data_IF_719743024570
#
_entry.id   IF_719743024570
#
_cell.length_a   1.000
_cell.length_b   1.000
_cell.length_c   1.000
_cell.angle_alpha   90.00
_cell.angle_beta   90.00
_cell.angle_gamma   90.00
#
_symmetry.space_group_name_H-M   'P 1'
#
loop_
_entity.id
_entity.type
_entity.pdbx_description
1 polymer ?
#
# COMPACT_ATOMS: atom_id res chain seq x y z
N UNK A 1 1.45 22.66 -41.88
CA UNK A 1 2.15 22.60 -40.55
C UNK A 1 2.85 21.08 -40.53
N UNK A 2 3.99 20.56 -40.83
CA UNK A 2 4.11 19.61 -40.20
C UNK A 2 4.13 18.58 -39.21
N UNK A 3 3.25 17.66 -39.02
CA UNK A 3 3.42 17.09 -37.75
C UNK A 3 4.23 16.20 -37.96
N UNK A 4 5.08 16.22 -36.92
CA UNK A 4 6.23 15.31 -36.58
C UNK A 4 5.86 14.11 -36.21
N UNK A 5 6.10 13.03 -36.91
CA UNK A 5 5.08 11.52 -36.52
C UNK A 5 5.89 11.30 -35.41
N UNK A 6 5.02 10.98 -34.08
CA UNK A 6 5.60 10.20 -32.90
C UNK A 6 6.48 9.31 -33.32
N UNK A 7 7.87 9.62 -32.57
CA UNK A 7 8.73 8.73 -32.68
C UNK A 7 8.51 7.26 -32.44
N UNK A 8 8.21 6.16 -32.65
CA UNK A 8 8.21 4.90 -32.58
C UNK A 8 9.55 4.48 -32.09
N UNK A 9 9.18 3.76 -31.04
CA UNK A 9 10.28 2.53 -30.36
C UNK A 9 9.88 1.28 -30.40
N UNK A 10 10.91 0.37 -31.02
CA UNK A 10 10.83 -0.98 -31.32
C UNK A 10 11.69 -1.50 -30.15
N UNK A 11 11.05 -2.76 -29.51
CA UNK A 11 11.59 -3.41 -28.40
C UNK A 11 11.68 -4.59 -28.06
N UNK A 12 12.48 -5.55 -28.06
CA UNK A 12 12.31 -7.36 -27.87
C UNK A 12 11.99 -7.03 -26.28
N UNK A 13 10.73 -7.77 -26.35
CA UNK A 13 9.86 -7.72 -24.79
C UNK A 13 9.78 -9.02 -24.54
N UNK A 14 9.82 -9.64 -23.13
CA UNK A 14 9.22 -11.25 -22.66
C UNK A 14 7.39 -10.58 -22.07
N UNK A 15 6.92 -11.53 -22.37
CA UNK A 15 5.63 -11.82 -21.20
C UNK A 15 5.96 -12.24 -19.93
N UNK A 16 5.01 -11.68 -18.53
CA UNK A 16 5.51 -12.30 -17.43
C UNK A 16 5.59 -14.05 -17.55
N UNK A 17 4.76 -14.69 -17.96
CA UNK A 17 4.37 -16.29 -18.04
C UNK A 17 5.59 -17.14 -19.14
N UNK A 18 5.74 -16.18 -19.85
CA UNK A 18 7.06 -16.80 -20.90
C UNK A 18 8.54 -16.98 -20.05
N UNK A 19 9.51 -18.03 -20.21
CA UNK A 19 10.63 -17.92 -20.19
C UNK A 19 11.54 -16.82 -21.25
N UNK A 20 12.26 -16.64 -20.71
CA UNK A 20 13.20 -15.60 -21.70
C UNK A 20 13.58 -15.92 -22.84
N UNK A 21 13.20 -17.09 -23.08
CA UNK A 21 13.19 -17.36 -24.69
C UNK A 21 12.43 -16.68 -25.52
N UNK A 22 11.38 -17.06 -24.96
CA UNK A 22 9.80 -16.10 -26.16
C UNK A 22 9.81 -14.71 -25.83
N UNK A 23 10.75 -14.17 -26.77
CA UNK A 23 10.87 -12.96 -26.59
C UNK A 23 9.49 -12.20 -27.86
N UNK A 24 8.62 -10.84 -27.78
CA UNK A 24 8.34 -10.68 -28.82
C UNK A 24 8.42 -9.12 -29.19
N UNK A 25 8.50 -8.99 -30.32
CA UNK A 25 8.69 -7.46 -30.98
C UNK A 25 7.48 -6.76 -30.65
N UNK A 26 7.48 -5.38 -29.78
CA UNK A 26 6.91 -4.53 -29.15
C UNK A 26 7.36 -3.27 -29.75
N UNK A 27 6.04 -2.44 -30.41
CA UNK A 27 6.38 -0.91 -30.79
C UNK A 27 5.70 -0.17 -29.59
N UNK A 28 5.91 0.53 -29.20
CA UNK A 28 4.97 1.74 -28.71
C UNK A 28 5.82 3.44 -28.99
N UNK A 29 4.85 4.41 -29.24
CA UNK A 29 5.16 5.86 -29.11
C UNK A 29 4.87 6.77 -27.92
N UNK A 30 4.83 7.54 -28.03
CA UNK A 30 4.53 8.93 -27.03
C UNK A 30 5.22 9.23 -26.03
N UNK A 31 6.53 8.23 -25.57
CA UNK A 31 6.84 8.11 -24.45
C UNK A 31 7.10 9.76 -23.50
N UNK A 32 6.21 9.90 -22.84
CA UNK A 32 5.99 11.09 -21.83
C UNK A 32 6.58 10.40 -20.24
N UNK A 33 7.38 11.39 -19.76
CA UNK A 33 7.76 11.14 -18.10
C UNK A 33 6.50 11.19 -17.29
N UNK A 34 6.01 10.77 -16.44
CA UNK A 34 5.49 10.84 -15.48
C UNK A 34 5.39 10.64 -14.04
N UNK A 35 6.36 10.35 -13.92
CA UNK A 35 7.09 10.00 -12.49
C UNK A 35 8.46 9.81 -12.13
N UNK A 36 9.21 10.19 -10.92
CA UNK A 36 10.73 10.68 -11.22
C UNK A 36 10.51 9.82 -9.60
N UNK A 37 11.60 8.92 -9.89
CA UNK A 37 12.35 8.19 -8.25
C UNK A 37 13.43 7.93 -7.83
N UNK A 38 13.83 7.25 -6.75
CA UNK A 38 15.00 6.92 -6.30
C UNK A 38 15.25 5.64 -7.06
N UNK A 39 14.09 4.81 -7.51
CA UNK A 39 13.97 3.45 -8.20
C UNK A 39 14.29 3.76 -9.46
N UNK A 40 14.04 4.89 -10.17
CA UNK A 40 14.49 5.46 -11.69
C UNK A 40 13.20 6.30 -11.91
N UNK A 41 12.64 5.93 -13.30
CA UNK A 41 12.15 6.86 -14.05
C UNK A 41 10.66 6.00 -15.17
N UNK A 42 9.39 6.50 -14.74
CA UNK A 42 8.27 5.91 -14.90
C UNK A 42 7.91 6.78 -16.56
N UNK A 43 7.34 6.45 -17.22
CA UNK A 43 6.40 6.83 -18.84
C UNK A 43 5.40 6.46 -19.11
N UNK A 44 4.31 7.14 -19.56
CA UNK A 44 3.54 6.96 -20.06
C UNK A 44 4.01 6.85 -21.65
N UNK A 45 3.91 5.62 -22.14
CA UNK A 45 3.62 5.61 -23.48
C UNK A 45 2.57 4.54 -24.00
N UNK A 46 2.27 4.56 -25.58
CA UNK A 46 1.15 4.09 -26.22
C UNK A 46 1.67 2.61 -26.63
N UNK A 47 1.16 1.66 -26.53
CA UNK A 47 1.21 0.77 -27.40
C UNK A 47 1.08 0.49 -29.17
N UNK A 48 1.69 0.30 -29.85
CA UNK A 48 1.14 0.60 -31.44
C UNK A 48 0.07 -0.24 -32.00
N UNK A 49 0.15 -1.87 -31.44
CA UNK A 49 -0.72 -2.75 -32.12
C UNK A 49 -2.39 -2.50 -31.67
N UNK A 50 -2.44 -2.11 -30.33
CA UNK A 50 -3.75 -2.09 -30.10
C UNK A 50 -4.32 -0.49 -29.30
N UNK A 51 -3.12 0.46 -29.70
CA UNK A 51 -3.45 1.71 -29.30
C UNK A 51 -3.76 1.88 -28.09
N UNK A 52 -3.18 1.13 -27.00
CA UNK A 52 -2.92 1.04 -25.31
C UNK A 52 -2.60 1.44 -24.94
N UNK A 53 -2.82 2.25 -23.70
CA UNK A 53 -1.90 3.62 -23.01
C UNK A 53 -0.91 2.27 -21.92
N UNK A 54 0.17 2.63 -21.78
CA UNK A 54 0.95 1.62 -20.39
C UNK A 54 1.82 2.62 -20.06
N UNK A 55 2.44 2.03 -18.86
CA UNK A 55 3.00 2.52 -18.03
C UNK A 55 4.48 1.84 -18.03
N UNK A 56 5.68 2.73 -18.54
CA UNK A 56 7.19 1.65 -18.21
C UNK A 56 7.80 2.29 -17.16
N UNK A 57 8.59 1.44 -16.40
CA UNK A 57 9.05 1.48 -15.11
C UNK A 57 10.00 1.08 -15.61
N UNK A 58 11.41 2.57 -15.93
CA UNK A 58 12.57 2.01 -16.24
C UNK A 58 13.70 1.75 -15.40
N UNK A 59 13.96 1.08 -14.54
CA UNK A 59 15.05 1.01 -12.88
C UNK A 59 16.39 0.36 -13.26
N UNK A 60 17.41 1.37 -13.36
CA UNK A 60 18.93 1.07 -13.24
C UNK A 60 18.77 -0.33 -12.76
N UNK A 61 19.76 -1.58 -13.22
CA UNK A 61 20.23 -2.93 -12.80
C UNK A 61 21.17 -2.70 -11.80
N UNK A 62 21.26 -1.74 -10.54
CA UNK A 62 22.94 -2.02 -9.70
C UNK A 62 23.18 -3.79 -9.81
N UNK A 63 24.26 -4.28 -10.06
CA UNK A 63 24.56 -5.58 -9.75
C UNK A 63 24.59 -5.71 -7.99
N UNK A 64 24.86 -4.49 -7.74
CA UNK A 64 25.25 -4.68 -5.70
C UNK A 64 23.33 -5.21 -4.82
N UNK A 65 22.63 -4.58 -5.53
CA UNK A 65 21.50 -5.12 -5.52
C UNK A 65 20.04 -5.77 -6.39
N UNK A 66 19.92 -6.72 -5.84
CA UNK A 66 18.75 -7.73 -6.36
C UNK A 66 17.56 -7.06 -6.48
N UNK A 67 17.28 -6.99 -7.55
CA UNK A 67 15.99 -5.75 -8.50
C UNK A 67 14.80 -7.21 -7.70
N UNK A 68 14.08 -7.11 -6.88
CA UNK A 68 13.00 -8.20 -6.94
C UNK A 68 11.73 -8.41 -7.50
N UNK A 69 11.46 -7.13 -7.97
CA UNK A 69 10.35 -6.59 -8.66
C UNK A 69 9.45 -7.31 -9.59
N UNK A 70 10.85 -7.59 -10.22
CA UNK A 70 10.26 -8.30 -11.39
C UNK A 70 9.44 -9.63 -11.45
N UNK A 71 10.43 -10.57 -10.22
CA UNK A 71 10.17 -11.71 -9.51
C UNK A 71 9.05 -11.67 -8.90
N UNK A 72 8.62 -10.34 -8.20
CA UNK A 72 7.69 -10.47 -7.12
C UNK A 72 6.25 -10.72 -8.59
N UNK A 73 6.09 -9.28 -9.36
CA UNK A 73 4.86 -8.72 -10.38
C UNK A 73 4.86 -10.45 -11.25
N UNK A 74 5.55 -11.02 -11.60
CA UNK A 74 5.68 -12.21 -12.05
C UNK A 74 4.61 -13.17 -11.82
N UNK A 75 4.28 -13.31 -10.72
CA UNK A 75 3.40 -13.98 -9.72
C UNK A 75 1.97 -13.62 -9.50
N UNK A 76 1.77 -12.17 -9.74
CA UNK A 76 0.79 -11.18 -9.36
C UNK A 76 0.01 -11.44 -10.48
N UNK A 77 -1.39 -11.66 -10.02
CA UNK A 77 -2.63 -11.89 -11.23
C UNK A 77 -3.89 -11.61 -10.27
N UNK A 78 -3.97 -9.95 -9.98
CA UNK A 78 -5.24 -9.71 -9.40
C UNK A 78 -5.97 -8.50 -9.81
N UNK A 79 -6.97 -8.05 -9.35
CA UNK A 79 -8.01 -6.99 -9.63
C UNK A 79 -7.45 -5.62 -9.28
N UNK A 80 -7.26 -5.52 -8.46
CA UNK A 80 -6.29 -4.50 -7.19
C UNK A 80 -4.75 -4.51 -7.05
N UNK A 81 -4.35 -5.29 -7.68
CA UNK A 81 -3.02 -5.23 -8.39
C UNK A 81 -2.60 -4.81 -9.69
N UNK A 82 -1.84 -3.85 -9.99
CA UNK A 82 -1.31 -3.48 -11.16
C UNK A 82 -0.48 -3.95 -12.39
N UNK A 83 -1.20 -4.94 -13.22
CA UNK A 83 -0.87 -5.45 -13.91
C UNK A 83 0.72 -5.55 -14.92
N UNK A 84 1.38 -6.24 -14.34
CA UNK A 84 2.76 -6.73 -15.70
C UNK A 84 2.40 -7.25 -16.59
N UNK A 85 2.48 -6.41 -17.89
CA UNK A 85 2.01 -7.01 -19.07
C UNK A 85 3.31 -7.62 -20.11
N UNK A 86 4.80 -6.61 -20.10
CA UNK A 86 5.36 -7.21 -20.48
C UNK A 86 7.26 -6.10 -20.09
N UNK A 87 8.22 -7.05 -20.01
CA UNK A 87 9.51 -6.94 -19.36
C UNK A 87 10.44 -6.98 -20.65
N UNK A 88 11.48 -5.95 -20.70
CA UNK A 88 12.43 -5.88 -21.29
C UNK A 88 14.44 -5.25 -20.84
N UNK A 89 14.92 -5.84 -21.13
CA UNK A 89 16.58 -5.28 -20.69
C UNK A 89 16.85 -4.15 -21.78
N UNK A 90 17.22 -2.97 -21.43
CA UNK A 90 17.87 -1.96 -22.33
C UNK A 90 19.63 -1.72 -21.68
N UNK A 91 20.50 -1.16 -22.80
CA UNK A 91 21.92 -0.54 -22.43
C UNK A 91 20.92 1.24 -22.10
N UNK A 92 22.32 1.66 -21.10
CA UNK A 92 22.53 2.79 -20.96
C UNK A 92 23.22 3.37 -21.68
N UNK A 93 23.35 4.69 -21.30
CA UNK A 93 24.57 5.72 -21.52
C UNK A 93 26.10 5.15 -21.89
N UNK A 94 26.25 4.75 -20.34
CA UNK A 94 27.59 4.30 -20.13
C UNK A 94 27.55 2.59 -20.51
N UNK A 95 28.70 2.30 -20.86
CA UNK A 95 28.75 0.88 -21.04
C UNK A 95 28.70 -0.53 -20.38
N UNK A 96 28.54 -0.14 -19.19
CA UNK A 96 27.93 -1.40 -18.45
C UNK A 96 26.29 -1.23 -17.37
N UNK A 97 25.89 0.12 -18.22
CA UNK A 97 24.21 0.40 -17.23
C UNK A 97 23.54 -0.49 -18.13
N UNK A 98 22.87 -1.43 -17.33
CA UNK A 98 21.73 -2.14 -17.81
C UNK A 98 20.33 -1.81 -17.18
N UNK A 99 19.33 -1.38 -17.23
CA UNK A 99 17.89 -1.09 -17.35
C UNK A 99 16.94 -1.71 -18.07
N UNK A 100 16.71 -2.14 -16.57
CA UNK A 100 15.13 -2.85 -16.12
C UNK A 100 13.62 -2.46 -16.88
N UNK A 101 12.94 -2.89 -17.79
CA UNK A 101 11.61 -1.68 -18.07
C UNK A 101 10.79 -2.74 -18.02
N UNK A 102 9.86 -2.45 -17.12
CA UNK A 102 8.57 -3.06 -16.69
C UNK A 102 7.35 -2.20 -17.47
N UNK A 103 6.85 -3.36 -18.48
CA UNK A 103 5.48 -2.69 -18.99
C UNK A 103 4.78 -2.64 -18.29
N UNK A 104 3.61 -1.73 -17.75
CA UNK A 104 2.26 -2.16 -16.92
C UNK A 104 1.59 -1.45 -17.25
N UNK A 105 0.17 -1.84 -17.18
CA UNK A 105 -1.16 -1.26 -17.16
C UNK A 105 -0.98 0.45 -16.99
N UNK A 106 -1.63 0.93 -17.90
CA UNK A 106 -1.80 2.68 -16.97
C UNK A 106 -3.15 2.78 -16.02
N UNK A 107 -2.71 3.57 -15.31
CA UNK A 107 -3.96 3.99 -14.79
C UNK A 107 -3.56 5.42 -13.82
N UNK A 108 -4.39 6.24 -14.67
CA UNK A 108 -4.17 8.30 -14.57
C UNK A 108 -4.06 8.78 -13.27
N UNK A 109 -4.80 8.11 -12.46
CA UNK A 109 -4.59 8.98 -10.76
C UNK A 109 -3.80 8.31 -9.68
N UNK A 110 -3.92 8.75 -8.67
CA UNK A 110 -3.20 8.48 -7.28
C UNK A 110 -4.33 8.97 -6.22
N UNK A 111 -4.46 7.63 -5.05
CA UNK A 111 -5.09 8.07 -4.30
C UNK A 111 -4.44 9.80 -3.28
N UNK A 112 -2.86 9.65 -3.07
CA UNK A 112 -2.42 10.83 -3.17
C UNK A 112 -3.00 12.27 -3.56
N UNK A 113 -3.18 12.00 -4.95
CA UNK A 113 -3.42 13.12 -5.61
C UNK A 113 -4.76 13.85 -5.95
N UNK A 114 -5.70 12.34 -5.03
CA UNK A 114 -7.27 13.22 -5.02
C UNK A 114 -6.79 13.80 -4.04
N UNK A 115 -6.09 12.93 -2.91
CA UNK A 115 -6.58 13.93 -1.49
C UNK A 115 -6.01 15.05 -1.41
N UNK A 116 -4.51 15.34 -2.46
CA UNK A 116 -4.38 17.02 -2.06
C UNK A 116 -5.38 17.71 -3.04
N UNK A 117 -6.38 17.00 -3.97
CA UNK A 117 -7.62 17.96 -4.35
C UNK A 117 -8.26 18.42 -3.27
N UNK A 118 -8.67 17.55 -2.56
CA UNK A 118 -9.78 17.74 -1.74
C UNK A 118 -9.43 19.10 -0.52
N UNK A 119 -7.83 18.35 0.05
CA UNK A 119 -7.69 19.22 0.60
C UNK A 119 -7.05 21.11 0.43
N UNK A 120 -6.95 21.20 -1.14
CA UNK A 120 -6.80 22.20 -1.68
C UNK A 120 -8.04 23.33 -1.62
N UNK A 121 -9.31 22.39 -1.82
CA UNK A 121 -10.50 22.97 -2.14
C UNK A 121 -11.20 22.85 -0.24
N UNK A 122 -10.34 22.63 0.59
CA UNK A 122 -11.05 22.36 2.05
C UNK A 122 -11.74 21.61 1.92
N UNK A 123 -12.03 20.99 1.13
CA UNK A 123 -13.07 19.71 1.30
C UNK A 123 -12.64 18.42 1.78
N UNK A 124 -13.29 17.77 2.51
CA UNK A 124 -12.91 16.21 2.88
C UNK A 124 -13.66 15.05 1.83
N UNK A 125 -12.83 14.52 1.45
CA UNK A 125 -13.49 13.23 0.64
C UNK A 125 -14.35 12.34 0.88
N UNK A 126 -15.64 12.20 0.37
CA UNK A 126 -16.59 11.63 0.65
C UNK A 126 -16.23 10.05 1.19
N UNK A 127 -17.11 10.16 2.57
CA UNK A 127 -16.60 8.72 3.01
C UNK A 127 -16.83 7.58 2.75
N UNK A 128 -18.20 7.35 1.20
CA UNK A 128 -18.14 6.46 0.34
C UNK A 128 -17.13 6.11 -0.72
N UNK A 129 -16.12 7.17 -0.86
CA UNK A 129 -14.92 6.97 -1.47
C UNK A 129 -13.73 6.95 -1.05
N UNK A 130 -13.90 6.94 0.30
CA UNK A 130 -13.24 5.93 1.62
C UNK A 130 -13.07 4.63 1.70
N UNK A 131 -14.34 4.24 1.47
CA UNK A 131 -14.92 2.95 2.03
C UNK A 131 -14.31 2.26 1.05
N UNK A 132 -14.55 2.54 -0.55
CA UNK A 132 -14.49 1.76 -1.75
C UNK A 132 -12.65 1.71 -2.13
N UNK A 133 -11.90 2.94 -1.98
CA UNK A 133 -10.33 2.98 -1.83
C UNK A 133 -9.85 1.78 -0.66
N UNK A 134 -10.29 1.55 0.43
CA UNK A 134 -9.82 0.69 1.61
C UNK A 134 -9.90 -0.66 0.95
N UNK A 135 -10.81 -0.34 1.09
CA UNK A 135 -11.89 -2.22 0.70
C UNK A 135 -10.68 -2.80 -0.06
N UNK A 136 -10.66 -1.99 -1.54
CA UNK A 136 -9.74 -2.67 -2.52
C UNK A 136 -8.13 -2.74 -2.34
N UNK A 137 -7.97 -1.76 -1.79
CA UNK A 137 -6.69 -1.81 -0.98
C UNK A 137 -6.48 -3.12 0.33
N UNK A 138 -7.60 -3.43 0.73
CA UNK A 138 -7.03 -4.35 1.90
C UNK A 138 -7.43 -5.93 1.31
N UNK A 139 -8.29 -5.85 -0.07
CA UNK A 139 -8.29 -6.82 -0.68
C UNK A 139 -6.96 -6.76 -1.42
N UNK A 140 -6.22 -6.08 -2.16
CA UNK A 140 -5.41 -6.17 -2.37
C UNK A 140 -4.10 -6.86 -1.58
N UNK A 141 -3.93 -6.34 -0.80
CA UNK A 141 -2.93 -6.83 0.64
C UNK A 141 -3.24 -8.38 0.85
N UNK A 142 -4.44 -8.41 1.10
CA UNK A 142 -5.03 -9.75 1.78
C UNK A 142 -4.63 -11.06 0.40
N UNK A 143 -4.68 -10.55 -0.76
CA UNK A 143 -4.34 -11.35 -1.76
C UNK A 143 -2.67 -11.34 -1.72
N UNK A 144 -2.19 -10.31 -1.64
CA UNK A 144 -0.28 -10.78 -1.84
C UNK A 144 0.14 -11.33 -0.07
N UNK A 145 -0.64 -11.03 0.83
CA UNK A 145 0.12 -11.67 2.25
C UNK A 145 -0.29 -13.01 1.81
N UNK A 146 -1.57 -13.75 0.90
CA UNK A 146 -1.67 -15.14 1.13
C UNK A 146 -0.63 -15.68 0.18
N UNK A 147 0.51 -15.12 -0.13
CA UNK A 147 1.40 -15.67 -1.25
C UNK A 147 2.53 -15.40 -0.52
N UNK A 148 2.53 -14.89 0.64
CA UNK A 148 4.00 -14.35 2.17
C UNK A 148 4.53 -13.17 1.14
N UNK A 149 3.76 -12.36 0.55
CA UNK A 149 4.60 -11.44 -0.05
C UNK A 149 4.12 -9.84 0.94
N UNK A 150 4.81 -9.22 1.57
CA UNK A 150 4.86 -7.85 1.85
C UNK A 150 5.11 -6.94 1.12
N UNK A 151 4.84 -5.73 0.89
CA UNK A 151 4.47 -4.62 -0.21
C UNK A 151 6.00 -3.63 0.81
N UNK A 152 5.75 -3.25 1.79
CA UNK A 152 6.83 -2.79 2.74
C UNK A 152 7.05 -0.76 2.12
N UNK A 153 5.92 -0.71 1.53
CA UNK A 153 6.12 0.73 0.69
C UNK A 153 4.61 0.99 0.87
N UNK A 154 3.52 0.97 1.67
CA UNK A 154 2.61 1.15 1.17
C UNK A 154 1.73 2.77 1.86
N UNK A 155 1.80 3.66 0.72
CA UNK A 155 1.24 5.06 1.05
C UNK A 155 0.55 5.40 0.01
N UNK A 156 -0.38 6.91 -0.04
CA UNK A 156 -1.34 7.12 -1.30
C UNK A 156 -0.64 7.26 -2.70
N UNK A 157 0.55 7.25 -2.77
CA UNK A 157 1.34 7.68 -3.86
C UNK A 157 1.38 6.55 -4.72
N UNK A 158 1.53 5.26 -4.14
CA UNK A 158 1.59 3.51 -4.83
C UNK A 158 0.30 3.32 -4.57
N UNK A 159 -1.08 4.11 -4.75
CA UNK A 159 -1.99 3.47 -4.74
C UNK A 159 -2.87 4.17 -5.75
N UNK A 160 -2.76 3.71 -6.89
CA UNK A 160 -3.25 4.17 -8.56
C UNK A 160 -4.90 4.15 -8.45
N UNK A 161 -5.24 5.34 -9.17
CA UNK A 161 -6.90 5.58 -9.06
C UNK A 161 -7.46 5.61 -10.79
N UNK A 162 -8.24 4.98 -11.08
CA UNK A 162 -9.21 5.76 -12.19
C UNK A 162 -10.60 6.66 -11.47
N UNK A 163 -10.55 7.62 -11.73
CA UNK A 163 -11.05 8.54 -10.99
C UNK A 163 -12.53 8.86 -11.26
N UNK A 164 -13.02 7.67 -12.84
CA UNK A 164 -14.26 7.57 -13.42
C UNK A 164 -14.96 6.28 -12.78
N UNK A 165 -13.96 5.36 -12.82
CA UNK A 165 -14.50 3.89 -12.14
C UNK A 165 -14.44 3.51 -11.15
N UNK A 166 -13.68 4.37 -9.81
CA UNK A 166 -13.18 4.47 -8.52
C UNK A 166 -12.54 2.82 -8.67
N UNK A 167 -11.82 2.72 -9.17
CA UNK A 167 -10.95 0.94 -9.52
C UNK A 167 -9.98 1.37 -9.01
N UNK A 168 -9.11 0.94 -8.14
CA UNK A 168 -8.31 1.03 -7.41
C UNK A 168 -6.83 -0.27 -7.43
N UNK A 169 -5.68 0.30 -7.71
CA UNK A 169 -4.95 -1.06 -8.13
C UNK A 169 -3.25 -0.23 -7.21
N UNK A 170 -2.98 -1.74 -6.39
CA UNK A 170 -1.50 -1.23 -5.53
C UNK A 170 -0.44 -1.51 -6.94
N UNK A 171 0.60 -0.19 -6.91
CA UNK A 171 1.71 -0.43 -7.65
C UNK A 171 2.92 -0.13 -6.50
N UNK A 172 4.31 -0.35 -7.72
CA UNK A 172 5.38 -0.42 -7.09
C UNK A 172 5.81 -1.12 -5.68
N UNK A 173 6.18 -2.44 -6.23
CA UNK A 173 6.49 -3.71 -5.61
C UNK A 173 8.41 -3.50 -5.96
N UNK A 174 8.67 -2.29 -5.89
CA UNK A 174 10.34 -2.29 -5.96
C UNK A 174 11.14 -2.71 -4.21
N UNK A 175 10.04 -2.06 -3.31
CA UNK A 175 10.76 -2.68 -1.87
C UNK A 175 9.73 -3.84 -1.47
N UNK A 176 9.02 -4.33 -2.21
CA UNK A 176 8.60 -5.69 -1.94
C UNK A 176 9.45 -6.72 -1.31
N UNK A 177 9.06 -7.69 -0.65
CA UNK A 177 9.76 -9.14 -0.93
C UNK A 177 8.86 -10.05 -0.06
N UNK A 178 9.03 -11.56 -0.55
CA UNK A 178 8.20 -12.42 0.21
C UNK A 178 9.36 -12.20 1.53
N UNK A 179 8.56 -12.55 2.77
CA UNK A 179 9.28 -12.43 4.22
C UNK A 179 8.92 -14.52 4.58
N UNK A 180 10.19 -15.02 5.01
CA UNK A 180 10.43 -16.16 5.27
C UNK A 180 10.63 -15.97 6.89
N UNK A 181 10.05 -16.31 7.58
CA UNK A 181 10.21 -17.04 9.32
C UNK A 181 11.46 -17.23 9.79
N UNK A 182 12.37 -16.68 10.24
CA UNK A 182 13.40 -16.77 10.57
C UNK A 182 15.00 -16.09 10.17
N UNK A 183 14.11 -15.84 8.68
CA UNK A 183 14.91 -14.41 8.08
C UNK A 183 14.86 -13.29 8.01
N UNK A 184 16.63 -12.29 8.55
CA UNK A 184 16.04 -11.04 9.10
C UNK A 184 16.06 -10.15 7.95
N UNK A 185 15.08 -9.23 8.21
CA UNK A 185 15.46 -8.20 6.92
C UNK A 185 15.07 -6.93 7.37
N UNK A 186 15.40 -6.05 6.20
CA UNK A 186 16.21 -4.52 6.91
C UNK A 186 14.80 -3.98 7.33
N UNK A 187 14.74 -3.16 8.59
CA UNK A 187 14.02 -2.40 9.14
C UNK A 187 13.91 -1.17 8.69
N UNK A 188 15.10 -0.40 8.10
CA UNK A 188 14.76 1.17 7.66
C UNK A 188 13.90 1.05 6.22
N UNK A 189 13.15 0.52 6.23
CA UNK A 189 12.13 0.22 5.13
C UNK A 189 10.90 0.94 5.43
N UNK A 190 9.38 1.39 4.04
CA UNK A 190 8.73 2.37 4.39
C UNK A 190 9.33 3.64 4.13
N UNK A 191 8.21 4.10 3.54
CA UNK A 191 7.78 5.97 3.49
C UNK A 191 7.88 6.18 4.97
N UNK A 192 8.34 7.32 5.69
CA UNK A 192 8.78 7.56 6.91
C UNK A 192 7.58 7.80 7.50
N UNK A 193 5.85 8.66 7.17
CA UNK A 193 4.70 8.70 7.59
C UNK A 193 3.96 7.55 7.64
N UNK A 194 4.32 6.72 6.91
CA UNK A 194 3.37 5.08 6.87
C UNK A 194 3.65 4.19 7.98
N UNK A 195 5.13 4.09 8.22
CA UNK A 195 5.74 3.50 9.01
C UNK A 195 5.35 2.66 10.21
N UNK A 196 5.34 1.51 10.37
CA UNK A 196 5.47 1.00 11.69
C UNK A 196 6.15 1.27 12.72
N UNK A 197 5.47 1.10 14.17
CA UNK A 197 6.58 1.74 15.17
C UNK A 197 7.90 0.20 15.16
N UNK A 198 6.97 -1.16 15.06
CA UNK A 198 8.22 -2.18 15.20
C UNK A 198 9.37 -1.78 14.37
N UNK A 199 9.26 -1.14 12.89
CA UNK A 199 10.34 -1.04 12.20
C UNK A 199 11.10 0.25 12.39
N UNK A 200 10.57 1.36 13.04
CA UNK A 200 11.58 2.24 13.97
C UNK A 200 11.95 1.78 14.92
N UNK A 201 11.61 0.76 16.12
CA UNK A 201 12.32 0.10 16.99
C UNK A 201 13.54 -0.78 16.26
N UNK A 202 13.72 -1.01 14.96
CA UNK A 202 14.75 -1.56 14.50
C UNK A 202 14.31 -3.13 14.23
N UNK A 203 13.22 -3.19 14.30
CA UNK A 203 13.23 -5.05 14.18
C UNK A 203 13.43 -5.58 12.81
N UNK A 204 13.79 -6.75 12.74
CA UNK A 204 14.41 -7.17 11.32
C UNK A 204 13.89 -8.63 11.07
N UNK A 205 12.46 -8.98 12.15
CA UNK A 205 11.47 -10.17 12.54
C UNK A 205 10.43 -9.68 12.01
N UNK A 206 9.58 -8.88 11.61
CA UNK A 206 8.84 -7.88 11.38
C UNK A 206 8.13 -9.26 10.61
N UNK A 207 6.29 -9.08 10.10
CA UNK A 207 6.10 -9.69 9.08
C UNK A 207 5.24 -8.53 8.44
N UNK A 208 4.17 -9.19 7.48
CA UNK A 208 3.05 -8.57 6.41
C UNK A 208 2.48 -7.24 7.31
N UNK A 209 1.98 -7.50 9.16
CA UNK A 209 1.44 -6.55 9.61
C UNK A 209 2.46 -5.57 9.49
N UNK A 210 3.19 -5.27 9.13
CA UNK A 210 3.25 -3.46 8.79
C UNK A 210 3.20 -2.81 7.81
N UNK A 211 2.44 -3.60 6.31
CA UNK A 211 1.19 -2.80 5.79
C UNK A 211 -0.18 -3.03 6.23
N UNK A 212 -0.62 -3.41 7.26
CA UNK A 212 -1.73 -3.28 7.99
C UNK A 212 -1.96 -1.59 8.29
N UNK A 213 -0.23 -1.82 9.20
CA UNK A 213 -0.07 -0.51 10.42
C UNK A 213 -0.25 0.45 9.03
N UNK A 214 0.27 0.33 8.10
CA UNK A 214 0.78 1.54 6.76
C UNK A 214 -0.94 1.74 6.20
N UNK A 215 -1.83 0.74 6.35
CA UNK A 215 -3.04 1.29 5.82
C UNK A 215 -4.09 1.84 6.47
N UNK A 216 -3.74 1.68 7.67
CA UNK A 216 -4.41 2.30 9.13
C UNK A 216 -4.11 3.77 8.91
N UNK A 217 -2.31 3.94 8.11
CA UNK A 217 -2.41 5.55 8.34
C UNK A 217 -2.84 5.94 7.21
N UNK A 218 -3.04 4.95 6.43
CA UNK A 218 -3.65 5.42 4.88
C UNK A 218 -4.72 6.06 5.09
N UNK A 219 -5.54 5.16 5.77
CA UNK A 219 -7.29 5.26 6.35
C UNK A 219 -7.73 6.74 6.84
N UNK A 220 -6.55 6.81 8.35
CA UNK A 220 -6.70 7.96 8.93
C UNK A 220 -6.50 9.95 8.44
N UNK A 221 -5.63 9.43 7.17
CA UNK A 221 -4.87 10.38 6.64
C UNK A 221 -6.11 10.84 5.58
N UNK A 222 -6.55 9.94 5.06
CA UNK A 222 -7.68 9.76 4.05
C UNK A 222 -9.37 10.84 4.84
N UNK A 223 -9.30 10.38 6.52
CA UNK A 223 -10.24 10.79 6.93
C UNK A 223 -9.77 12.10 7.59
N UNK A 224 -8.88 12.82 8.10
CA UNK A 224 -7.72 13.79 8.44
C UNK A 224 -8.21 14.83 7.04
N UNK A 225 -7.76 14.59 5.80
CA UNK A 225 -7.27 15.60 4.38
C UNK A 225 -5.73 15.90 5.01
N UNK A 226 -4.87 15.22 5.86
CA UNK A 226 -3.46 15.44 6.15
C UNK A 226 -2.81 14.24 6.36
N UNK A 227 -1.23 14.36 6.11
CA UNK A 227 -0.65 12.99 6.93
C UNK A 227 -1.13 12.66 8.47
N UNK A 228 -1.05 11.59 8.63
CA UNK A 228 -1.30 11.18 10.36
C UNK A 228 -0.68 11.41 11.33
N UNK A 229 0.79 10.85 11.04
CA UNK A 229 2.20 10.81 11.66
C UNK A 229 3.17 11.74 11.22
N UNK A 230 2.91 13.07 10.69
CA UNK A 230 4.29 13.38 9.90
C UNK A 230 5.56 13.89 10.82
N UNK A 231 6.43 12.49 10.62
CA UNK A 231 7.79 13.20 11.60
C UNK A 231 8.79 13.31 11.07
N UNK A 232 9.91 14.38 11.37
CA UNK A 232 10.73 14.59 10.19
C UNK A 232 11.88 13.97 10.61
N UNK A 233 12.34 12.91 11.48
CA UNK A 233 13.38 11.99 11.64
C UNK A 233 12.51 10.81 11.96
N UNK A 234 13.14 9.76 12.26
CA UNK A 234 12.86 8.51 13.06
C UNK A 234 12.40 8.49 14.17
N UNK A 235 12.88 9.36 15.10
CA UNK A 235 12.52 10.15 16.24
C UNK A 235 11.24 10.66 16.41
N UNK A 236 11.26 11.50 15.96
CA UNK A 236 10.05 12.20 15.54
C UNK A 236 8.68 11.48 14.91
N UNK A 237 8.80 10.48 14.27
CA UNK A 237 7.68 9.62 13.68
C UNK A 237 7.07 9.02 14.97
N UNK A 238 8.44 8.68 15.73
CA UNK A 238 7.92 7.98 16.91
C UNK A 238 6.96 8.56 17.74
N UNK A 239 7.11 10.32 18.08
CA UNK A 239 6.99 11.10 18.89
C UNK A 239 5.66 11.41 18.69
N UNK A 240 5.26 11.55 17.09
CA UNK A 240 3.89 11.68 16.46
C UNK A 240 3.02 10.38 16.53
N UNK A 241 3.74 9.09 17.04
CA UNK A 241 2.75 7.94 16.89
C UNK A 241 2.59 8.25 18.76
N UNK A 242 3.62 8.26 19.51
CA UNK A 242 3.22 8.45 21.02
C UNK A 242 2.04 9.61 21.34
N UNK A 243 1.93 10.86 20.39
CA UNK A 243 1.28 11.63 21.11
C UNK A 243 -0.45 10.97 21.03
N UNK A 244 -0.49 10.29 20.23
CA UNK A 244 -1.84 9.70 19.43
C UNK A 244 -2.57 8.57 20.52
N UNK A 245 -1.19 7.28 20.34
CA UNK A 245 -1.08 5.91 21.06
C UNK A 245 -0.90 5.75 22.26
N UNK A 246 -0.60 6.93 23.04
CA UNK A 246 0.30 7.07 24.57
C UNK A 246 1.43 6.26 24.04
N UNK A 247 2.14 6.38 25.58
CA UNK A 247 4.08 5.92 25.74
C UNK A 247 3.54 4.09 25.67
N UNK A 248 4.28 3.36 24.89
CA UNK A 248 4.06 2.11 24.49
C UNK A 248 4.07 1.61 26.09
N UNK A 249 3.66 -0.08 26.44
CA UNK A 249 3.92 -0.48 27.39
C UNK A 249 4.99 -1.18 27.24
N UNK A 250 6.00 -1.72 28.34
CA UNK A 250 7.02 -2.59 27.96
C UNK A 250 6.98 -3.83 27.48
N UNK A 251 5.20 -4.92 27.51
CA UNK A 251 4.91 -6.14 26.85
C UNK A 251 4.83 -5.71 24.98
N UNK A 252 4.17 -4.16 24.80
CA UNK A 252 4.03 -3.81 23.42
C UNK A 252 5.87 -3.61 22.67
N UNK A 253 7.00 -2.52 23.93
CA UNK A 253 7.67 -2.75 23.10
C UNK A 253 8.50 -3.91 22.55
N UNK A 254 8.56 -4.94 23.68
CA UNK A 254 8.55 -6.35 23.44
C UNK A 254 8.20 -7.06 22.38
N UNK A 255 7.15 -6.81 21.98
CA UNK A 255 6.33 -7.39 21.03
C UNK A 255 6.55 -6.55 19.59
N UNK A 256 7.18 -5.54 19.89
CA UNK A 256 7.66 -4.74 18.24
C UNK A 256 9.36 -5.23 18.05
N UNK A 257 9.88 -4.96 19.18
CA UNK A 257 11.34 -5.95 19.10
C UNK A 257 11.42 -6.52 20.47
N UNK A 258 12.26 -7.70 20.23
CA UNK A 258 12.65 -8.18 21.30
C UNK A 258 13.84 -7.50 21.87
N UNK A 259 15.06 -7.06 21.17
CA UNK A 259 16.29 -6.83 21.10
C UNK A 259 16.59 -5.02 21.36
N UNK A 260 15.06 -4.83 21.69
CA UNK A 260 15.65 -3.44 21.97
C UNK A 260 16.13 -3.16 23.58
N UNK A 261 16.96 -2.36 23.51
CA UNK A 261 16.99 -2.15 25.26
C UNK A 261 16.69 -0.48 25.59
N UNK A 262 17.11 0.55 25.00
CA UNK A 262 17.36 1.27 25.06
C UNK A 262 15.79 2.31 25.67
N UNK A 263 15.55 2.19 27.13
CA UNK A 263 14.25 2.51 28.06
C UNK A 263 14.36 3.84 28.04
N UNK A 264 13.81 4.44 27.57
CA UNK A 264 13.19 6.15 28.20
C UNK A 264 12.24 7.12 27.94
N UNK A 265 11.00 6.65 27.61
CA UNK A 265 10.22 7.91 27.03
C UNK A 265 9.38 8.77 28.24
N UNK A 266 9.30 9.96 27.76
CA UNK A 266 7.67 10.21 28.82
C UNK A 266 6.86 9.78 29.27
N UNK A 267 6.05 9.77 30.11
CA UNK A 267 4.87 9.00 30.36
C UNK A 267 3.88 10.23 29.38
N UNK A 268 3.00 9.81 28.27
CA UNK A 268 2.09 10.00 28.15
C UNK A 268 0.63 9.02 27.75
N UNK A 269 -0.20 9.93 28.22
CA UNK A 269 -1.76 8.70 27.84
C UNK A 269 -2.01 8.98 26.67
N UNK A 270 -2.67 7.68 26.10
CA UNK A 270 -3.13 7.94 24.82
C UNK A 270 -3.84 9.06 24.50
N UNK A 271 -4.48 9.71 23.40
CA UNK A 271 -5.57 10.76 23.09
C UNK A 271 -6.61 9.72 22.36
N UNK A 272 -7.90 9.95 23.32
CA UNK A 272 -9.24 9.18 22.90
C UNK A 272 -9.52 9.51 21.34
N UNK A 273 -9.85 8.16 20.16
CA UNK A 273 -9.92 8.34 19.68
C UNK A 273 -11.15 9.40 18.75
N UNK A 274 -11.83 9.62 19.52
CA UNK A 274 -12.92 10.22 18.82
C UNK A 274 -12.32 11.86 19.10
N UNK A 275 -11.62 12.23 19.57
CA UNK A 275 -10.92 13.25 19.53
C UNK A 275 -10.24 13.73 18.57
N UNK A 276 -9.17 12.96 17.92
CA UNK A 276 -8.24 12.71 17.41
C UNK A 276 -8.83 13.10 15.90
N UNK A 277 -10.43 12.83 15.65
CA UNK A 277 -10.77 12.97 14.36
C UNK A 277 -11.78 14.15 14.37
N UNK A 278 -12.44 14.78 13.04
CA UNK A 278 -13.32 15.69 13.49
C UNK A 278 -14.80 14.65 13.58
N UNK A 279 -15.80 15.93 14.44
CA UNK A 279 -16.50 15.18 14.87
C UNK A 279 -17.81 14.63 14.59
N UNK A 280 -17.91 15.21 13.06
CA UNK A 280 -18.43 14.05 11.97
C UNK A 280 -18.09 13.05 10.82
N UNK A 281 -16.87 12.76 11.93
CA UNK A 281 -16.35 11.40 11.56
C UNK A 281 -16.95 10.02 11.79
N UNK A 282 -17.54 8.79 10.36
CA UNK A 282 -18.45 8.24 11.07
C UNK A 282 -17.41 7.20 12.15
N UNK A 283 -18.13 6.85 13.52
CA UNK A 283 -17.87 5.97 14.45
C UNK A 283 -16.99 4.53 13.69
N UNK A 284 -17.16 3.95 12.90
CA UNK A 284 -16.92 2.48 12.39
C UNK A 284 -15.77 2.88 11.76
N UNK A 285 -15.57 3.86 11.22
CA UNK A 285 -13.95 4.80 10.72
C UNK A 285 -13.09 4.61 11.88
N UNK A 286 -13.27 5.20 12.56
CA UNK A 286 -12.52 5.54 13.70
C UNK A 286 -12.43 4.35 14.87
N UNK A 287 -13.19 3.42 14.58
CA UNK A 287 -13.14 2.10 15.23
C UNK A 287 -12.11 0.65 14.05
N UNK A 288 -12.13 1.62 12.86
CA UNK A 288 -11.64 0.32 12.05
C UNK A 288 -9.88 0.76 12.18
N UNK A 289 -9.69 2.58 12.34
CA UNK A 289 -8.26 2.78 12.62
C UNK A 289 -7.42 2.33 13.82
N UNK A 290 -8.90 2.26 14.89
CA UNK A 290 -8.06 1.74 16.40
C UNK A 290 -7.91 0.43 16.41
N UNK A 291 -8.59 -0.58 15.46
CA UNK A 291 -7.82 -1.61 15.55
C UNK A 291 -6.95 -2.10 14.37
N UNK A 292 -6.37 -0.78 13.28
CA UNK A 292 -5.37 -1.08 12.14
C UNK A 292 -4.51 -0.44 13.17
N UNK A 293 -4.29 0.59 13.81
CA UNK A 293 -2.97 1.40 14.76
C UNK A 293 -3.19 0.74 15.64
N UNK A 294 -2.27 -0.45 16.31
CA UNK A 294 -1.60 -1.14 17.59
C UNK A 294 -0.25 -0.98 17.68
N UNK A 295 0.22 -1.03 18.33
CA UNK A 295 1.84 -1.60 19.10
C UNK A 295 2.11 -2.68 18.83
N UNK A 296 1.57 -3.51 19.17
CA UNK A 296 1.60 -5.15 19.20
C UNK A 296 1.50 -5.77 17.86
N UNK A 297 2.41 -6.17 16.88
CA UNK A 297 1.57 -6.61 15.51
C UNK A 297 0.94 -7.39 15.30
N UNK A 298 1.37 -8.46 16.24
CA UNK A 298 0.09 -9.44 15.88
C UNK A 298 -1.33 -9.43 16.16
N UNK A 299 -2.19 -8.56 17.17
CA UNK A 299 -3.59 -7.90 17.18
C UNK A 299 -3.93 -7.14 16.27
N UNK A 300 -2.98 -6.37 15.27
CA UNK A 300 -3.50 -5.61 14.16
C UNK A 300 -4.64 -6.81 13.41
N UNK A 301 -5.74 -6.54 12.81
CA UNK A 301 -6.17 -7.52 11.90
C UNK A 301 -5.74 -7.97 10.87
N UNK A 302 -5.91 -8.89 10.18
CA UNK A 302 -5.67 -9.47 8.91
C UNK A 302 -6.60 -8.46 7.74
N UNK A 303 -6.18 -8.05 6.18
CA UNK A 303 -6.71 -7.28 5.74
C UNK A 303 -7.71 -7.93 5.33
N UNK A 304 -8.01 -9.67 5.43
CA UNK A 304 -9.69 -10.14 5.09
C UNK A 304 -10.29 -9.83 6.38
N UNK A 305 -9.84 -9.54 8.08
CA UNK A 305 -10.88 -9.53 8.51
C UNK A 305 -10.94 -7.75 8.51
N UNK A 306 -10.15 -7.01 8.49
CA UNK A 306 -10.33 -6.13 8.04
C UNK A 306 -11.48 -5.40 6.89
N UNK A 307 -11.45 -6.03 5.74
CA UNK A 307 -12.58 -6.15 4.94
C UNK A 307 -14.55 -6.68 5.35
N UNK A 308 -14.15 -7.73 6.49
CA UNK A 308 -15.21 -7.79 7.41
C UNK A 308 -15.85 -6.80 8.11
N UNK A 309 -15.21 -5.26 8.33
CA UNK A 309 -15.48 -4.47 9.27
C UNK A 309 -16.73 -4.30 8.97
N UNK A 310 -17.27 -3.49 9.86
CA UNK A 310 -18.57 -3.14 9.70
C UNK A 310 -18.92 -1.01 9.04
N UNK A 311 -17.28 -0.68 8.81
CA UNK A 311 -17.54 0.66 8.38
C UNK A 311 -17.49 0.32 6.71
N UNK A 312 -17.64 -1.14 6.43
CA UNK A 312 -17.90 -1.39 4.75
C UNK A 312 -18.90 -2.22 4.50
N UNK A 313 -20.02 -2.20 5.77
CA UNK A 313 -21.19 -2.82 5.28
C UNK A 313 -22.01 -1.93 4.34
N UNK A 314 -21.97 -0.66 3.95
CA UNK A 314 -22.75 0.08 3.33
C UNK A 314 -22.58 -0.43 1.96
N UNK A 315 -21.08 -0.73 1.60
CA UNK A 315 -20.85 -1.35 0.14
C UNK A 315 -21.53 -2.56 0.10
N UNK A 316 -21.68 -3.49 1.13
CA UNK A 316 -22.33 -4.67 0.53
C UNK A 316 -23.87 -4.22 0.73
N UNK A 317 -24.18 -2.97 1.12
CA UNK A 317 -26.02 -3.07 0.57
C UNK A 317 -26.15 -3.20 -0.84
N UNK A 318 -27.55 -3.78 -1.16
CA UNK A 318 -27.85 -3.63 -2.48
C UNK A 318 -28.16 -2.28 -3.14
N UNK A 319 -28.53 -1.31 -2.26
CA UNK A 319 -28.81 0.06 -2.60
C UNK A 319 -27.51 0.32 -2.78
N UNK A 320 -26.38 0.64 -2.56
CA UNK A 320 -25.27 1.08 -2.49
C UNK A 320 -24.67 1.28 -4.19
N UNK A 321 -24.76 2.87 -4.17
CA UNK A 321 -24.33 3.45 -5.66
C UNK A 321 -23.18 4.35 -5.86
N UNK A 322 -22.41 4.40 -7.11
CA UNK A 322 -21.17 5.83 -6.90
C UNK A 322 -22.09 6.96 -7.03
N UNK A 323 -21.22 7.76 -5.68
CA UNK A 323 -21.96 9.03 -5.68
C UNK A 323 -21.86 9.85 -7.09
N UNK A 324 -21.09 9.94 -8.30
CA UNK A 324 -20.66 10.83 -8.96
C UNK A 324 -21.92 10.79 -10.11
N UNK A 325 -22.24 9.44 -10.28
CA UNK A 325 -22.88 8.75 -11.37
C UNK A 325 -24.28 8.01 -11.65
N UNK A 326 -24.32 7.96 -10.00
CA UNK A 326 -25.63 7.20 -9.12
C UNK A 326 -25.60 5.64 -10.19
N UNK A 327 -24.83 5.35 -10.57
CA UNK A 327 -24.23 3.78 -11.39
C UNK A 327 -23.76 2.64 -10.33
N UNK A 328 -23.26 1.58 -10.72
CA UNK A 328 -22.92 0.77 -10.05
C UNK A 328 -21.63 0.80 -9.17
N UNK A 329 -21.37 0.48 -8.28
CA UNK A 329 -19.97 0.35 -7.69
C UNK A 329 -19.02 -0.42 -8.54
N UNK A 330 -17.63 -0.77 -8.19
CA UNK A 330 -16.75 -0.86 -9.12
C UNK A 330 -17.18 -2.72 -8.87
N UNK A 331 -16.44 -3.28 -9.21
CA UNK A 331 -16.49 -4.51 -8.41
C UNK A 331 -16.31 -5.46 -7.48
N UNK A 332 -16.74 -5.14 -6.04
CA UNK A 332 -15.52 -5.57 -5.08
C UNK A 332 -15.95 -6.54 -4.48
N UNK A 333 -17.09 -7.30 -4.83
CA UNK A 333 -17.42 -8.58 -4.28
C UNK A 333 -17.17 -9.70 -5.16
N UNK A 334 -16.32 -9.42 -6.51
CA UNK A 334 -15.89 -10.82 -7.09
C UNK A 334 -14.73 -11.50 -7.10
N UNK A 335 -14.50 -12.26 -5.67
CA UNK A 335 -13.41 -13.11 -5.13
C UNK A 335 -13.40 -14.12 -5.90
N UNK A 336 -12.27 -13.84 -5.89
CA UNK A 336 -11.38 -15.94 -6.98
C UNK A 336 -11.52 -16.07 -5.62
N UNK A 337 -11.22 -17.72 -6.39
CA UNK A 337 -11.55 -19.40 -5.67
C UNK A 337 -10.29 -19.21 -4.97
N UNK A 338 -9.29 -18.61 -5.06
CA UNK A 338 -8.04 -18.26 -4.13
C UNK A 338 -8.49 -17.38 -2.96
N UNK A 339 -9.16 -16.71 -3.60
CA UNK A 339 -9.48 -15.23 -1.95
C UNK A 339 -9.77 -16.13 -1.09
N UNK A 340 -10.90 -16.51 -1.48
CA UNK A 340 -12.23 -17.22 -0.48
C UNK A 340 -11.70 -18.52 0.29
N UNK A 341 -10.42 -19.04 0.04
CA UNK A 341 -9.76 -19.85 0.77
C UNK A 341 -9.17 -19.19 1.53
N UNK A 342 -8.78 -18.01 1.73
CA UNK A 342 -7.78 -16.91 2.58
C UNK A 342 -7.99 -17.47 4.44
N UNK A 343 -9.25 -16.79 3.95
CA UNK A 343 -10.21 -16.51 5.74
C UNK A 343 -11.46 -17.46 5.22
N UNK A 344 -11.82 -18.68 5.00
CA UNK A 344 -13.02 -19.43 4.51
C UNK A 344 -14.63 -18.73 5.53
N UNK A 345 -13.71 -18.75 6.96
CA UNK A 345 -14.75 -18.13 7.97
C UNK A 345 -15.26 -16.90 7.50
N UNK A 346 -14.67 -16.13 6.76
CA UNK A 346 -15.40 -14.57 6.94
C UNK A 346 -16.09 -14.37 5.35
N UNK A 347 -16.44 -15.70 4.53
CA UNK A 347 -17.45 -15.19 3.25
C UNK A 347 -18.39 -15.26 3.69
N UNK A 348 -19.50 -15.63 4.56
CA UNK A 348 -20.57 -14.92 4.76
C UNK A 348 -20.99 -13.43 4.96
N UNK A 349 -19.89 -13.11 5.38
CA UNK A 349 -19.56 -11.56 5.51
C UNK A 349 -19.56 -10.58 4.23
N UNK A 350 -18.02 -11.42 3.46
CA UNK A 350 -17.62 -10.56 2.65
C UNK A 350 -18.52 -10.86 1.04
N UNK A 351 -19.07 -12.02 1.28
CA UNK A 351 -19.87 -12.26 -0.09
C UNK A 351 -21.35 -12.28 0.29
N UNK A 352 -22.09 -10.95 -0.68
CA UNK A 352 -23.57 -10.70 -0.14
C UNK A 352 -24.67 -11.76 -0.85
N UNK A 353 -24.92 -11.94 -0.34
CA UNK A 353 -26.11 -13.02 -0.45
C UNK A 353 -26.63 -13.18 -1.67
N UNK A 354 -26.89 -11.87 -2.68
CA UNK A 354 -27.46 -11.65 -3.70
C UNK A 354 -26.63 -12.26 -4.76
N UNK A 355 -25.19 -12.67 -4.98
CA UNK A 355 -24.31 -13.34 -5.96
C UNK A 355 -24.48 -14.93 -5.51
N UNK A 356 -24.48 -15.17 -4.44
CA UNK A 356 -24.64 -17.12 -4.36
C UNK A 356 -25.60 -17.48 -5.29
N UNK A 357 -26.35 -16.99 -5.58
CA UNK A 357 -27.65 -17.27 -6.96
C UNK A 357 -27.50 -17.46 -8.03
N UNK A 358 -26.33 -16.73 -8.58
CA UNK A 358 -26.18 -16.26 -9.85
C UNK A 358 -24.40 -17.53 -10.70
N UNK A 359 -24.17 -18.43 -9.53
CA UNK A 359 -22.83 -19.59 -10.31
C UNK A 359 -23.59 -20.84 -10.25
N UNK A 360 -25.10 -21.51 -10.35
CA UNK A 360 -26.02 -22.70 -10.80
C UNK A 360 -26.26 -22.31 -11.99
N UNK A 361 -24.83 -23.18 -12.64
CA UNK A 361 -25.35 -23.23 -14.31
C UNK A 361 -26.36 -24.10 -14.37
N UNK A 362 -27.34 -24.44 -15.31
CA UNK A 362 -28.79 -25.02 -15.60
C UNK A 362 -27.84 -26.42 -16.22
N UNK A 363 -28.14 -27.07 -15.25
CA UNK A 363 -28.10 -28.47 -15.66
C UNK A 363 -29.17 -29.06 -16.45
N UNK A 364 -29.17 -29.17 -17.69
CA UNK A 364 -30.06 -29.64 -18.48
C UNK A 364 -30.67 -30.92 -18.26
N UNK A 365 -31.74 -30.77 -18.12
CA UNK A 365 -33.34 -32.16 -17.58
C UNK A 365 -33.03 -32.82 -18.68
N UNK A 366 -32.50 -34.01 -18.71
CA UNK A 366 -32.99 -35.29 -19.60
C UNK A 366 -33.88 -36.19 -18.25
N UNK A 367 -34.66 -36.25 -19.26
CA UNK A 367 -35.90 -37.07 -18.44
C UNK A 367 -35.51 -38.62 -18.68
N UNK A 368 -35.58 -39.52 -17.53
CA UNK A 368 -35.06 -40.43 -17.43
C UNK A 368 -36.73 -41.49 -17.77
N UNK A 369 -37.38 -42.19 -18.73
CA UNK A 369 -38.04 -43.29 -19.00
C UNK A 369 -37.34 -44.73 -18.52
N UNK A 370 -39.15 -45.27 -17.84
CA UNK A 370 -38.46 -46.25 -16.97
C UNK A 370 -38.58 -47.66 -17.42
N UNK A 371 -38.56 -48.69 -16.11
CA UNK A 371 -38.05 -50.01 -16.77
C UNK A 371 -36.97 -50.46 -15.50
N UNK A 372 -37.81 -51.39 -14.22
CA UNK A 372 -37.20 -51.62 -13.36
C UNK A 372 -36.71 -53.11 -13.68
N UNK A 373 -36.04 -53.80 -12.66
CA UNK A 373 -36.40 -54.83 -11.34
C UNK A 373 -35.91 -55.16 -10.56
N UNK A 374 -35.97 -56.37 -9.37
CA UNK A 374 -35.69 -56.34 -8.14
C UNK A 374 -34.14 -57.10 -8.04
N UNK A 375 -33.89 -57.26 -7.17
CA UNK A 375 -33.36 -58.60 -5.86
C UNK A 375 -31.76 -58.97 -6.01
N UNK A 376 -30.94 -58.99 -5.03
CA UNK A 376 -31.44 -59.07 -3.59
C UNK A 376 -29.74 -59.37 -2.95
N UNK A 377 -29.52 -59.57 -1.74
CA UNK A 377 -28.58 -59.68 -0.58
C UNK A 377 -27.42 -60.83 -0.39
N UNK A 378 -26.37 -60.66 0.11
CA UNK A 378 -25.48 -61.71 0.87
C UNK A 378 -23.77 -61.49 0.47
N UNK A 379 -23.05 -61.09 0.84
CA UNK A 379 -22.51 -61.47 1.68
C UNK A 379 -21.52 -63.16 2.02
N UNK A 380 -20.49 -63.13 1.99
CA UNK A 380 -19.50 -64.53 2.39
C UNK A 380 -18.00 -64.38 1.03
N UNK A 381 -16.89 -64.16 1.85
CA UNK A 381 -16.31 -64.96 3.15
C UNK A 381 -15.40 -65.94 2.72
N UNK A 382 -14.51 -65.87 2.85
CA UNK A 382 -13.11 -66.77 1.59
C UNK A 382 -12.02 -66.09 2.26
N UNK A 383 -11.25 -66.49 3.59
CA UNK A 383 -9.75 -67.05 3.82
C UNK A 383 -8.81 -67.39 2.44
N UNK A 384 -7.73 -67.71 2.75
CA UNK A 384 -6.03 -68.36 3.05
C UNK A 384 -5.27 -67.90 2.07
N UNK A 385 -4.26 -67.69 3.42
CA UNK A 385 -2.58 -68.36 3.45
C UNK A 385 -1.69 -67.39 2.54
N UNK A 386 -0.78 -67.15 2.54
CA UNK A 386 0.49 -67.71 3.80
C UNK A 386 1.89 -66.64 3.29
N UNK A 387 3.03 -66.99 4.38
CA UNK A 387 4.14 -66.45 4.91
C UNK A 387 5.12 -65.40 4.04
N UNK A 388 5.37 -64.53 4.81
CA UNK A 388 6.43 -64.50 5.89
C UNK A 388 7.71 -64.37 5.33
N UNK A 389 8.74 -63.81 5.59
CA UNK A 389 10.11 -63.16 5.78
C UNK A 389 10.22 -61.92 5.14
N UNK A 390 11.14 -61.46 6.41
CA UNK A 390 12.65 -61.43 7.52
C UNK A 390 13.34 -60.83 6.61
N UNK A 391 14.11 -59.48 7.28
CA UNK A 391 15.65 -59.87 7.11
C UNK A 391 15.67 -58.28 8.10
N UNK A 392 16.66 -58.65 9.23
CA UNK A 392 17.41 -57.35 10.41
C UNK A 392 18.61 -57.24 9.84
N UNK A 393 19.10 -56.03 10.07
CA UNK A 393 20.33 -55.64 10.40
C UNK A 393 20.47 -53.83 11.31
N UNK A 394 20.53 -53.67 12.41
CA UNK A 394 22.16 -53.59 12.95
C UNK A 394 23.01 -52.81 12.75
N UNK A 395 22.84 -51.34 13.62
CA UNK A 395 24.45 -50.86 14.01
C UNK A 395 25.32 -50.32 13.26
N UNK A 396 26.30 -49.75 13.74
CA UNK A 396 26.92 -49.01 14.96
C UNK A 396 27.76 -47.91 15.00
N UNK A 397 27.56 -47.41 15.84
CA UNK A 397 28.88 -46.02 16.20
C UNK A 397 29.98 -46.29 16.12
N UNK A 398 30.48 -44.80 15.31
CA UNK A 398 32.18 -44.79 15.35
C UNK A 398 32.65 -43.19 15.40
N UNK A 399 33.21 -43.09 16.48
CA UNK A 399 34.32 -42.01 17.06
C UNK A 399 35.40 -41.50 16.61
N UNK A 400 35.38 -40.39 16.93
CA UNK A 400 36.95 -39.66 16.73
C UNK A 400 37.93 -39.23 15.46
N UNK A 401 38.69 -38.05 15.87
CA UNK A 401 39.65 -37.84 15.40
C UNK A 401 40.19 -36.08 15.13
N UNK A 402 40.43 -35.53 15.97
CA UNK A 402 41.18 -34.15 16.03
C UNK A 402 42.64 -33.98 15.54
N UNK A 403 42.40 -32.83 14.98
CA UNK A 403 43.79 -32.77 14.19
C UNK A 403 43.79 -30.74 14.38
N UNK A 404 44.71 -30.77 14.82
CA UNK A 404 44.82 -28.78 14.78
C UNK A 404 46.34 -28.53 13.91
N UNK A 405 45.66 -26.77 13.31
CA UNK A 405 46.98 -26.08 12.94
C UNK A 405 46.35 -24.48 12.55
N UNK A 406 47.32 -23.87 13.14
CA UNK A 406 47.01 -22.52 13.11
C UNK A 406 46.72 -21.63 11.64
N UNK A 407 46.13 -20.59 11.32
CA UNK A 407 46.64 -19.42 11.35
C UNK A 407 45.49 -18.05 10.74
N UNK A 408 45.99 -16.51 11.26
CA UNK A 408 45.92 -15.24 11.15
C UNK A 408 44.58 -14.86 11.12
N UNK A 409 44.47 -13.95 12.18
CA UNK A 409 43.78 -12.41 11.89
C UNK A 409 44.23 -11.75 10.66
N UNK A 410 43.09 -11.16 9.94
CA UNK A 410 42.94 -9.37 9.74
C UNK A 410 41.64 -8.80 9.96
N UNK A 411 41.59 -7.83 10.78
CA UNK A 411 40.71 -6.54 10.39
C UNK A 411 40.59 -6.27 9.66
N UNK A 412 39.17 -5.68 9.26
CA UNK A 412 38.56 -4.22 9.72
C UNK A 412 37.62 -3.78 9.14
N UNK A 413 36.25 -3.50 9.39
CA UNK A 413 35.02 -2.78 8.88
C UNK A 413 35.01 -1.55 9.99
N UNK A 414 35.66 -0.47 9.28
CA UNK A 414 35.95 1.12 9.74
C UNK A 414 34.51 1.40 10.38
N UNK A 415 34.21 2.42 11.23
CA UNK A 415 33.22 2.87 11.88
C UNK A 415 32.97 4.41 11.30
N UNK A 416 32.05 4.63 10.87
CA UNK A 416 31.68 6.46 10.90
C UNK A 416 31.00 6.97 12.17
N UNK A 417 31.39 8.26 12.30
CA UNK A 417 31.24 8.79 13.69
C UNK A 417 30.44 9.49 13.88
N UNK A 418 29.70 8.88 15.23
CA UNK A 418 28.65 9.93 15.85
C UNK A 418 29.14 11.31 16.54
N UNK A 419 28.70 12.26 15.87
CA UNK A 419 29.16 13.90 16.43
C UNK A 419 28.56 13.99 17.68
N UNK A 420 29.12 14.07 18.54
CA UNK A 420 29.14 14.42 19.93
C UNK A 420 27.90 15.60 20.41
N UNK A 421 27.33 16.07 20.98
CA UNK A 421 26.43 16.86 21.93
C UNK A 421 26.94 17.60 22.71
N UNK A 422 27.87 18.52 22.99
CA UNK A 422 28.30 19.40 23.99
C UNK A 422 27.53 19.60 25.74
N UNK A 423 27.99 19.16 26.07
CA UNK A 423 27.74 19.26 27.60
C UNK A 423 27.69 20.56 28.79
N UNK A 424 26.30 21.58 29.08
CA UNK A 424 26.55 22.19 29.20
C UNK A 424 27.27 22.28 30.76
N UNK A 425 28.63 23.70 30.72
CA UNK A 425 29.09 23.73 32.13
C UNK A 425 28.76 24.91 32.61
N UNK A 426 28.27 25.17 33.97
CA UNK A 426 28.00 26.47 34.20
C UNK A 426 29.32 27.23 35.04
N UNK A 427 29.34 28.73 34.48
CA UNK A 427 29.48 29.50 35.58
C UNK A 427 29.40 31.32 35.65
N UNK A 428 28.65 31.45 36.18
CA UNK A 428 28.66 33.20 37.17
C UNK A 428 28.61 33.92 36.50
N UNK A 429 27.81 34.98 36.62
CA UNK A 429 28.18 36.56 36.82
C UNK A 429 28.29 37.87 35.89
N UNK A 430 27.41 38.68 36.50
CA UNK A 430 26.98 40.22 36.38
C UNK A 430 26.18 40.84 35.78
N UNK A 431 24.76 41.43 35.81
CA UNK A 431 24.73 42.67 36.21
C UNK A 431 25.07 43.59 34.78
N UNK A 432 23.75 44.47 34.04
CA UNK A 432 22.95 45.42 35.16
C UNK A 432 21.86 46.10 34.24
N UNK A 433 21.06 46.49 34.48
CA UNK A 433 20.47 47.92 34.06
C UNK A 433 18.78 47.41 33.18
N UNK A 434 17.45 48.09 33.62
CA UNK A 434 16.39 48.36 33.03
C UNK A 434 16.44 49.72 32.94
N UNK A 435 15.22 50.47 33.10
CA UNK A 435 14.50 50.68 31.52
C UNK A 435 14.26 51.94 30.82
N UNK A 436 13.40 52.63 30.10
CA UNK A 436 12.02 52.89 30.67
C UNK A 436 11.13 53.04 29.39
N UNK A 437 10.16 52.52 29.51
CA UNK A 437 8.97 53.24 28.87
C UNK A 437 8.64 54.82 28.15
N UNK A 438 7.86 54.61 26.85
CA UNK A 438 7.13 55.73 27.07
C UNK A 438 6.11 55.70 25.85
N UNK A 439 4.85 56.15 26.30
CA UNK A 439 3.87 56.18 25.84
C UNK A 439 3.59 57.69 24.60
N UNK A 440 2.90 57.32 23.39
CA UNK A 440 2.24 58.77 23.49
C UNK A 440 0.98 58.95 22.72
N UNK A 441 0.21 59.53 23.17
CA UNK A 441 -1.22 60.12 22.06
C UNK A 441 -1.19 60.50 21.23
N UNK A 442 -1.95 60.93 20.17
CA UNK A 442 -2.87 61.50 19.56
C UNK A 442 -4.10 60.92 18.37
N UNK A 443 -5.13 61.17 18.70
CA UNK A 443 -6.65 61.69 18.45
C UNK A 443 -7.10 62.32 16.84
N UNK A 444 -8.23 61.80 16.68
CA UNK A 444 -9.43 62.19 16.24
C UNK A 444 -8.99 62.71 14.84
N UNK A 445 -10.00 63.43 13.99
CA UNK A 445 -11.97 62.84 14.48
C UNK A 445 -12.35 62.67 12.72
N UNK A 446 -13.58 62.17 13.06
CA UNK A 446 -14.71 62.41 11.90
C UNK A 446 -14.98 62.63 10.50
N UNK A 447 -15.88 62.75 9.51
CA UNK A 447 -17.68 62.84 9.81
C UNK A 447 -17.99 61.78 8.97
N UNK A 448 -19.08 61.29 9.04
CA UNK A 448 -20.18 60.72 8.30
C UNK A 448 -21.06 61.59 7.48
N UNK A 449 -21.74 61.13 6.26
CA UNK A 449 -23.30 61.92 5.92
C UNK A 449 -23.64 60.70 4.82
N UNK A 450 -24.49 60.06 5.04
CA UNK A 450 -25.92 59.61 4.08
C UNK A 450 -26.82 60.74 3.29
N UNK A 451 -26.80 61.37 2.19
CA UNK A 451 -28.38 60.94 1.72
C UNK A 451 -28.93 61.32 0.46
N UNK A 452 -29.18 60.59 0.08
CA UNK A 452 -30.22 60.23 -1.46
C UNK A 452 -30.27 61.06 -2.31
N UNK A 453 -31.02 60.49 -3.45
CA UNK A 453 -31.90 60.87 -4.51
C UNK A 453 -31.57 61.63 -5.56
N UNK A 454 -31.53 60.77 -7.18
CA UNK A 454 -32.94 60.76 -7.98
C UNK A 454 -32.25 60.55 -9.54
N UNK A 455 -33.04 59.32 -9.52
CA UNK A 455 -33.05 59.00 -10.93
C UNK A 455 -33.74 60.40 -12.20
N UNK A 456 -33.55 60.20 -13.69
CA UNK A 456 -33.26 58.58 -14.82
C UNK A 456 -33.27 59.38 -16.05
N UNK A 457 -33.19 58.21 -17.16
CA UNK A 457 -33.37 58.30 -18.01
C UNK A 457 -31.98 58.08 -19.67
N UNK A 458 -31.89 57.07 -20.16
CA UNK A 458 -32.03 56.95 -21.70
C UNK A 458 -30.84 57.79 -22.28
N UNK A 459 -30.02 57.51 -23.29
CA UNK A 459 -30.28 56.22 -24.41
C UNK A 459 -29.38 56.00 -25.31
N UNK A 460 -29.74 55.14 -26.47
CA UNK A 460 -28.77 55.07 -27.88
C UNK A 460 -27.45 54.29 -27.52
N UNK A 461 -27.35 52.81 -27.93
CA UNK A 461 -26.28 52.40 -28.83
C UNK A 461 -25.81 53.35 -30.22
N UNK A 462 -25.02 52.91 -31.27
CA UNK A 462 -24.25 51.62 -31.32
C UNK A 462 -23.03 51.36 -31.71
N UNK A 463 -22.80 50.24 -32.35
CA UNK A 463 -21.59 49.77 -33.58
C UNK A 463 -20.34 49.57 -33.30
N UNK A 464 -19.86 48.64 -32.56
CA UNK A 464 -19.41 47.50 -33.97
C UNK A 464 -18.52 47.77 -34.76
N UNK A 465 -17.52 46.72 -34.98
CA UNK A 465 -16.82 46.52 -35.99
C UNK A 465 -15.28 47.24 -35.33
N UNK A 466 -13.82 46.41 -36.25
CA UNK A 466 -13.80 45.11 -36.69
C UNK A 466 -12.30 44.83 -36.40
N UNK A 467 -11.87 43.39 -36.49
CA UNK A 467 -10.95 42.73 -36.79
C UNK A 467 -9.40 44.07 -37.09
N UNK A 468 -8.48 42.74 -36.11
CA UNK A 468 -6.83 42.29 -36.78
C UNK A 468 -7.09 40.88 -35.87
#
# INVERSE_FOLDING_TARGET
MSTKRPQEQTVRAASPGSGNERSIELQYSEAKVIGNGSFGVVYLAKLVYNNEDVAIKKVLQDKRFKNRELQIMRKLDHRNVVKLKYFFYSSGDKKDEVYLNLILEFVPDTVYRVARHYAKQRQIIPILYIKIYMYQLFRALGYIHSIGICHRDIKPQNLLLNPQTSVLKLCDFGSAKTLVHGEPNVAYICSRYYRAPELIFGATDYTTKIDVWSAGTVLAELLLGQPFFPGDSGVDQLVEIIKVLGTPSRDEIQQMNPNYTEFRFPMIRPHPWHRVFRARTPQEAIDLVSHLLKYTPSVRPSPFEALAHDFFDELRSPTCKMPSTGGPLPPLFDFTEHELQIEPRLNDKLVPKCQSASSTMPKTSTAPDGGGAKQQEGVGGGEVKTDESDSKQQASIATAGAGTSDRKKSDAAAPFTTGGVPQLSSSGGGGVAAPPSKSSNNNSNTTTATTTTATPAATTAPNAAQTA
#
